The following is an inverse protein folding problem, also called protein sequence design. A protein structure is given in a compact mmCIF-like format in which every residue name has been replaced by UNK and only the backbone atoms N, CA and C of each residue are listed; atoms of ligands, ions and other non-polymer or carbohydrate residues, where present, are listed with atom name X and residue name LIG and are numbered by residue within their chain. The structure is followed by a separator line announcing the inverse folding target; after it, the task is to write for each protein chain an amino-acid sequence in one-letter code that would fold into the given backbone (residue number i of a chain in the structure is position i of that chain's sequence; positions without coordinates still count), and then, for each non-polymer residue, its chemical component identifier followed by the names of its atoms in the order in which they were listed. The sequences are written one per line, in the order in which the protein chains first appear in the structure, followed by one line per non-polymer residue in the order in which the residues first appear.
data_IF_894867165462
#
_entry.id   IF_894867165462
#
_cell.length_a   1.000
_cell.length_b   1.000
_cell.length_c   1.000
_cell.angle_alpha   90.00
_cell.angle_beta   90.00
_cell.angle_gamma   90.00
#
_symmetry.space_group_name_H-M   'P 1'
#
loop_
_entity.id
_entity.type
_entity.pdbx_description
1 polymer ?
#
# COMPACT_ATOMS: atom_id res chain seq x y z
N UNK A 1 -28.56 -17.52 -22.23
CA UNK A 1 -27.88 -16.34 -22.61
C UNK A 1 -26.86 -16.42 -22.43
N UNK A 2 -26.03 -16.37 -23.74
CA UNK A 2 -24.69 -16.00 -23.86
C UNK A 2 -24.52 -14.29 -23.41
N UNK A 3 -23.26 -14.30 -22.98
CA UNK A 3 -22.79 -12.88 -21.81
C UNK A 3 -22.77 -12.09 -23.05
N UNK A 4 -23.29 -10.83 -22.66
CA UNK A 4 -23.42 -9.49 -23.72
C UNK A 4 -21.76 -8.96 -23.40
N UNK A 5 -21.30 -8.66 -24.74
CA UNK A 5 -19.53 -8.60 -24.84
C UNK A 5 -19.74 -6.78 -24.42
N UNK A 6 -20.70 -6.21 -25.27
CA UNK A 6 -20.40 -4.73 -25.04
C UNK A 6 -21.03 -4.25 -23.75
N UNK A 7 -21.91 -4.70 -23.09
CA UNK A 7 -22.43 -4.45 -21.47
C UNK A 7 -21.03 -4.78 -20.63
N UNK A 8 -20.00 -5.78 -21.00
CA UNK A 8 -19.55 -6.04 -19.89
C UNK A 8 -18.09 -4.95 -20.22
N UNK A 9 -17.84 -4.81 -21.25
CA UNK A 9 -16.70 -3.81 -21.46
C UNK A 9 -17.49 -2.26 -20.90
N UNK A 10 -19.02 -2.07 -20.58
CA UNK A 10 -18.93 -0.83 -20.62
C UNK A 10 -19.54 -1.06 -18.73
N UNK A 11 -18.88 -2.00 -18.06
CA UNK A 11 -19.65 -1.83 -16.63
C UNK A 11 -18.03 -1.13 -15.91
N UNK A 12 -18.88 -0.40 -14.71
CA UNK A 12 -17.96 0.64 -14.26
C UNK A 12 -18.27 0.58 -12.80
N UNK A 13 -16.87 0.18 -11.66
CA UNK A 13 -16.77 0.20 -10.55
C UNK A 13 -16.38 1.45 -9.87
N UNK A 14 -17.11 2.15 -9.38
CA UNK A 14 -17.16 3.71 -8.89
C UNK A 14 -17.47 3.83 -7.62
N UNK A 15 -16.69 4.29 -6.94
CA UNK A 15 -17.15 5.29 -5.49
C UNK A 15 -16.47 4.03 -4.56
N UNK A 16 -16.13 2.73 -5.03
CA UNK A 16 -15.50 1.76 -3.70
C UNK A 16 -14.23 2.27 -2.71
N UNK A 17 -14.70 2.80 -1.20
CA UNK A 17 -13.57 3.35 -0.67
C UNK A 17 -12.65 2.06 -0.47
N UNK A 18 -11.57 3.01 0.05
CA UNK A 18 -10.06 1.79 0.30
C UNK A 18 -9.78 2.35 1.62
N UNK A 19 -9.09 2.13 2.64
CA UNK A 19 -8.63 2.65 3.81
C UNK A 19 -7.64 1.29 4.25
N UNK A 20 -6.48 1.85 4.60
CA UNK A 20 -5.12 1.40 5.12
C UNK A 20 -4.86 1.96 6.21
N UNK A 21 -3.89 1.53 6.91
CA UNK A 21 -3.31 1.97 7.92
C UNK A 21 -1.57 1.80 7.96
N UNK A 22 -1.07 2.14 9.05
CA UNK A 22 0.64 2.13 9.52
C UNK A 22 1.02 0.39 9.04
N UNK A 23 0.14 -0.49 8.91
CA UNK A 23 0.45 -1.84 9.26
C UNK A 23 0.64 -2.83 8.14
N UNK A 24 -0.74 -1.75 6.69
CA UNK A 24 -0.59 -2.38 5.53
C UNK A 24 0.27 -1.85 4.52
N UNK A 25 1.03 -0.26 4.84
CA UNK A 25 1.85 0.22 3.93
C UNK A 25 3.21 0.02 4.63
N UNK A 26 3.56 -0.30 5.95
CA UNK A 26 4.94 -1.35 6.41
C UNK A 26 5.26 -2.50 5.62
N UNK A 27 3.97 -3.16 5.68
CA UNK A 27 3.82 -4.58 4.68
C UNK A 27 4.48 -4.49 3.94
N UNK A 28 3.71 -3.81 2.91
CA UNK A 28 4.43 -2.90 1.56
C UNK A 28 5.94 -3.11 1.20
N UNK A 29 6.52 -2.71 2.35
CA UNK A 29 7.91 -1.76 1.85
C UNK A 29 8.89 -3.11 2.50
N UNK A 30 8.42 -4.05 3.45
CA UNK A 30 8.83 -5.45 3.93
C UNK A 30 8.71 -5.94 2.70
N UNK A 31 7.88 -6.29 1.92
CA UNK A 31 7.29 -7.11 0.74
C UNK A 31 7.99 -6.76 -0.05
N UNK A 32 8.86 -5.61 -0.19
CA UNK A 32 9.60 -4.72 -1.79
C UNK A 32 11.13 -5.22 -1.17
N UNK A 33 11.55 -5.37 0.31
CA UNK A 33 12.87 -5.88 0.25
C UNK A 33 13.44 -4.67 1.17
N UNK A 34 12.83 -4.02 1.89
CA UNK A 34 13.15 -2.50 3.04
C UNK A 34 13.30 -3.23 4.16
N UNK A 35 14.34 -2.53 4.94
CA UNK A 35 14.30 -2.83 6.63
C UNK A 35 15.10 -3.86 6.59
N UNK A 36 16.01 -4.47 5.63
CA UNK A 36 17.45 -5.66 6.31
C UNK A 36 18.32 -4.97 7.08
N UNK A 37 18.72 -3.61 7.14
CA UNK A 37 19.74 -3.25 8.14
C UNK A 37 18.64 -2.31 9.53
N UNK A 38 18.61 -3.02 10.62
CA UNK A 38 18.12 -2.04 11.60
C UNK A 38 18.38 -0.91 12.39
N UNK A 39 19.61 0.10 11.60
CA UNK A 39 20.54 0.89 11.88
C UNK A 39 20.45 1.86 10.57
N UNK A 40 19.40 1.43 9.64
CA UNK A 40 19.52 2.58 8.68
C UNK A 40 18.23 3.39 8.53
N UNK A 41 18.38 4.54 9.46
CA UNK A 41 17.03 5.42 9.64
C UNK A 41 16.50 6.09 7.91
N UNK A 42 16.90 5.53 7.29
CA UNK A 42 16.28 5.87 5.41
C UNK A 42 15.41 5.04 5.12
N UNK A 43 15.39 3.60 5.45
CA UNK A 43 14.58 2.72 5.18
C UNK A 43 13.64 2.19 7.07
N UNK A 44 14.56 2.51 7.93
CA UNK A 44 13.05 2.85 9.22
C UNK A 44 11.97 3.61 9.24
N UNK A 45 12.26 4.86 8.19
CA UNK A 45 11.28 6.00 7.94
C UNK A 45 9.76 5.21 7.36
N UNK A 46 9.76 4.30 6.54
CA UNK A 46 9.34 3.10 5.91
C UNK A 46 8.38 2.21 6.46
N UNK A 47 9.41 0.85 7.73
CA UNK A 47 9.56 -0.09 8.27
C UNK A 47 9.15 -0.11 9.08
N UNK A 48 9.02 1.24 10.54
CA UNK A 48 8.98 1.31 12.11
C UNK A 48 7.84 2.53 11.95
N UNK A 49 6.72 1.95 13.28
CA UNK A 49 5.65 3.00 13.40
C UNK A 49 6.19 4.13 14.99
N UNK A 50 7.38 3.94 14.83
CA UNK A 50 7.91 5.30 15.35
C UNK A 50 7.50 5.53 16.80
N UNK A 51 7.86 4.33 17.86
CA UNK A 51 6.91 4.18 19.07
C UNK A 51 7.78 4.70 19.97
N UNK A 52 9.26 4.96 20.14
CA UNK A 52 10.29 4.98 20.63
C UNK A 52 10.18 6.43 20.34
N UNK A 53 10.77 7.23 19.25
CA UNK A 53 10.84 8.31 18.82
C UNK A 53 10.20 8.91 17.99
N UNK A 54 8.78 10.02 18.09
CA UNK A 54 8.04 10.45 17.37
C UNK A 54 8.49 10.63 16.03
N UNK A 55 7.87 10.01 14.32
CA UNK A 55 8.46 10.56 13.33
C UNK A 55 7.34 10.03 12.34
N UNK A 56 7.00 10.85 11.64
CA UNK A 56 5.78 10.32 10.59
C UNK A 56 6.02 9.25 9.48
N UNK A 57 5.92 8.30 9.80
CA UNK A 57 5.49 7.11 8.68
C UNK A 57 5.67 7.68 7.35
N UNK A 58 6.77 6.98 6.50
CA UNK A 58 6.59 7.12 5.07
C UNK A 58 5.94 6.01 4.02
N UNK A 59 5.09 6.64 3.15
CA UNK A 59 4.45 5.45 1.94
C UNK A 59 5.18 5.41 0.95
N UNK A 60 5.71 4.01 0.71
CA UNK A 60 6.35 4.01 -0.84
C UNK A 60 5.39 4.50 -1.61
N UNK A 61 5.92 5.16 -2.90
CA UNK A 61 4.82 5.68 -4.06
C UNK A 61 4.21 4.83 -4.73
N UNK A 62 4.86 3.25 -5.02
CA UNK A 62 4.50 1.80 -5.73
C UNK A 62 3.27 1.29 -5.11
N UNK A 63 3.16 1.72 -3.49
CA UNK A 63 2.29 1.12 -2.82
C UNK A 63 0.39 1.76 -3.68
N UNK A 64 0.41 2.65 -4.19
CA UNK A 64 -0.57 2.88 -4.58
C UNK A 64 -0.87 2.07 -5.75
N UNK A 65 0.11 0.94 -6.46
CA UNK A 65 -0.52 -0.08 -7.52
C UNK A 65 -1.22 -1.24 -6.73
N UNK A 66 -1.38 -1.15 -5.56
CA UNK A 66 -1.59 -2.34 -5.01
C UNK A 66 -2.58 -2.02 -3.84
N UNK A 67 -2.87 -0.99 -3.91
CA UNK A 67 -3.91 0.03 -2.85
C UNK A 67 -4.81 -0.31 -3.41
N UNK A 68 -5.60 -0.79 -4.41
CA UNK A 68 -7.02 -0.61 -4.87
C UNK A 68 -7.06 -2.41 -5.48
N UNK A 69 -5.98 -3.71 -4.76
CA UNK A 69 -6.37 -4.67 -5.15
C UNK A 69 -7.60 -5.67 -4.63
#
# INVERSE_FOLDING_TARGET
MPINYDELMAMQAMGQPYAYTDREVMLYAYGIGMGADPMDERELAFVNEATAEPRPLKVVPTFASVAAW
#
